data_IF_041679473604
#
_entry.id   IF_041679473604
#
_cell.length_a   1.000
_cell.length_b   1.000
_cell.length_c   1.000
_cell.angle_alpha   90.00
_cell.angle_beta   90.00
_cell.angle_gamma   90.00
#
_symmetry.space_group_name_H-M   'P 1'
#
loop_
_entity.id
_entity.type
_entity.pdbx_description
1 polymer ?
#
# COMPACT_ATOMS: atom_id res chain seq x y z
N UNK A 1 -13.41 8.18 7.91
CA UNK A 1 -11.65 8.41 8.32
C UNK A 1 -11.15 8.13 6.71
N UNK A 2 -10.19 8.88 6.67
CA UNK A 2 -9.07 8.91 5.75
C UNK A 2 -7.93 8.49 5.99
N UNK A 3 -7.21 7.87 4.97
CA UNK A 3 -5.35 7.90 5.39
C UNK A 3 -4.99 8.36 4.14
N UNK A 4 -3.83 9.72 3.91
CA UNK A 4 -3.44 9.67 3.14
C UNK A 4 -2.01 9.10 3.03
N UNK A 5 -1.85 9.00 1.98
CA UNK A 5 -0.42 8.04 1.23
C UNK A 5 0.63 8.56 0.41
N UNK A 6 1.76 8.21 0.77
CA UNK A 6 2.75 8.74 0.22
C UNK A 6 3.63 7.41 -0.25
N UNK A 7 4.06 7.25 -1.43
CA UNK A 7 4.79 5.52 -1.44
C UNK A 7 5.90 5.55 -2.41
N UNK A 8 7.14 5.59 -2.88
CA UNK A 8 7.92 5.25 -3.63
C UNK A 8 8.87 4.14 -3.45
N UNK A 9 8.58 3.06 -4.95
CA UNK A 9 9.51 2.41 -4.86
C UNK A 9 10.44 2.63 -5.49
N UNK A 10 11.49 1.64 -5.06
CA UNK A 10 13.25 2.17 -5.28
C UNK A 10 14.04 0.86 -5.72
N UNK A 11 14.47 1.30 -7.13
CA UNK A 11 14.95 0.03 -7.92
C UNK A 11 14.11 -0.75 -8.69
N UNK A 12 14.19 -2.16 -8.22
CA UNK A 12 13.21 -3.00 -9.20
C UNK A 12 11.52 -3.05 -8.82
N UNK A 13 10.83 -3.14 -9.92
CA UNK A 13 9.27 -3.17 -9.72
C UNK A 13 9.06 -4.14 -8.25
N UNK A 14 8.00 -3.57 -7.70
CA UNK A 14 7.04 -4.31 -6.33
C UNK A 14 5.71 -4.47 -6.44
N UNK A 15 5.46 -5.62 -6.38
CA UNK A 15 3.80 -5.44 -5.99
C UNK A 15 3.50 -4.79 -4.56
N UNK A 16 2.61 -4.12 -4.65
CA UNK A 16 2.15 -2.98 -3.45
C UNK A 16 0.27 -2.84 -3.51
N UNK A 17 0.08 -3.62 -2.43
CA UNK A 17 -1.31 -4.05 -2.27
C UNK A 17 -1.95 -3.56 -0.55
N UNK A 18 -3.03 -2.53 -0.91
CA UNK A 18 -3.69 -1.71 -0.02
C UNK A 18 -5.02 -2.53 0.33
N UNK A 19 -5.18 -3.08 1.70
CA UNK A 19 -6.43 -3.53 1.97
C UNK A 19 -7.31 -3.41 3.78
N UNK A 20 -7.98 -3.31 3.71
CA UNK A 20 -8.85 -3.80 4.79
C UNK A 20 -9.20 -5.54 5.10
N UNK A 21 -8.30 -5.17 6.40
CA UNK A 21 -8.69 -7.21 6.75
C UNK A 21 -10.01 -7.01 7.89
N UNK A 22 -10.88 -7.85 8.22
CA UNK A 22 -11.21 -7.76 9.59
C UNK A 22 -10.82 -8.53 10.57
N UNK A 23 -11.24 -9.08 11.61
CA UNK A 23 -10.58 -10.02 12.84
C UNK A 23 -10.29 -11.12 12.57
N UNK A 24 -10.84 -11.95 11.36
CA UNK A 24 -10.42 -13.19 10.69
C UNK A 24 -9.06 -12.97 9.83
N UNK A 25 -8.61 -12.14 9.47
CA UNK A 25 -7.73 -11.70 8.81
C UNK A 25 -7.62 -11.77 7.35
N UNK A 26 -8.71 -11.79 6.94
CA UNK A 26 -9.63 -11.75 5.39
C UNK A 26 -9.38 -10.38 4.80
N UNK A 27 -8.92 -10.28 3.40
CA UNK A 27 -8.87 -9.04 3.01
C UNK A 27 -11.07 -9.35 3.03
N UNK A 28 -11.68 -7.31 2.91
CA UNK A 28 -12.63 -6.96 3.03
C UNK A 28 -12.85 -6.06 2.15
N UNK A 29 -11.68 -5.12 2.05
CA UNK A 29 -11.79 -4.45 1.05
C UNK A 29 -10.59 -4.04 0.40
N UNK A 30 -10.22 -3.89 -0.47
CA UNK A 30 -9.13 -3.53 -1.71
C UNK A 30 -9.24 -2.00 -1.76
N UNK A 31 -8.30 -1.16 -1.02
CA UNK A 31 -8.08 0.08 -1.31
C UNK A 31 -7.48 0.82 -2.56
N UNK A 32 -6.24 -0.28 -2.85
CA UNK A 32 -5.11 -0.11 -4.22
C UNK A 32 -4.76 -1.44 -4.08
N UNK A 33 -4.61 -1.86 -5.20
CA UNK A 33 -3.43 -3.10 -6.22
C UNK A 33 -2.94 -2.24 -7.38
N UNK A 34 -1.88 -2.11 -7.19
CA UNK A 34 -0.22 -2.39 -8.05
C UNK A 34 0.22 -2.98 -7.76
N UNK A 35 -0.03 -3.96 -8.93
CA UNK A 35 1.36 -5.16 -9.37
C UNK A 35 2.33 -5.20 -9.59
N UNK A 36 2.56 -3.98 -9.66
CA UNK A 36 4.17 -3.84 -10.96
C UNK A 36 4.31 -2.01 -10.25
N UNK A 37 4.47 -1.66 -9.46
CA UNK A 37 5.18 -0.21 -8.77
C UNK A 37 6.81 -0.25 -9.46
N UNK A 38 7.36 0.60 -9.34
CA UNK A 38 8.44 0.80 -9.71
C UNK A 38 9.12 2.43 -10.16
N UNK A 39 10.34 2.28 -9.94
CA UNK A 39 11.10 3.68 -9.57
C UNK A 39 10.85 4.71 -10.52
N UNK A 40 10.65 4.35 -11.62
CA UNK A 40 10.18 5.36 -12.80
C UNK A 40 8.64 5.64 -12.83
N UNK A 41 8.18 5.44 -12.01
CA UNK A 41 6.54 5.81 -11.80
C UNK A 41 6.62 6.64 -10.72
N UNK A 42 7.53 7.18 -9.98
CA UNK A 42 7.93 7.95 -9.04
C UNK A 42 6.79 8.16 -7.80
N UNK A 43 6.76 9.22 -6.96
CA UNK A 43 5.96 8.90 -6.12
C UNK A 43 4.36 9.31 -6.59
N UNK A 44 3.77 7.39 -5.71
CA UNK A 44 2.35 7.68 -6.15
C UNK A 44 1.58 8.09 -4.57
N UNK A 45 1.04 9.19 -4.49
CA UNK A 45 -0.10 10.12 -3.76
C UNK A 45 -1.54 9.77 -4.15
N UNK A 46 -2.13 9.78 -2.57
CA UNK A 46 -3.01 9.85 -2.50
C UNK A 46 -4.13 10.02 -1.43
N UNK A 47 -4.96 9.83 -1.21
CA UNK A 47 -6.10 9.24 -0.32
C UNK A 47 -7.20 7.93 0.00
N UNK A 48 -6.82 7.30 0.64
CA UNK A 48 -7.76 6.30 1.16
C UNK A 48 -8.84 6.98 2.03
N UNK A 49 -10.17 6.59 1.54
CA UNK A 49 -11.40 6.36 2.16
C UNK A 49 -11.72 5.30 3.15
N UNK A 50 -11.34 5.17 4.30
CA UNK A 50 -11.90 3.50 5.13
C UNK A 50 -13.28 3.81 5.26
N UNK A 51 -13.67 2.29 4.64
CA UNK A 51 -15.65 2.50 4.38
C UNK A 51 -15.54 1.66 5.33
N UNK A 52 -14.77 0.87 6.38
CA UNK A 52 -15.42 0.01 7.60
C UNK A 52 -14.38 0.20 8.57
N UNK A 53 -14.68 -0.50 9.58
CA UNK A 53 -14.29 -0.63 11.12
C UNK A 53 -13.11 -2.09 10.21
N UNK A 54 -11.31 -1.72 11.02
CA UNK A 54 -11.09 -3.28 10.59
C UNK A 54 -9.53 -2.93 10.55
N UNK A 55 -8.34 -3.65 10.52
CA UNK A 55 -7.18 -3.67 10.16
C UNK A 55 -6.53 -3.00 8.53
N UNK A 56 -5.93 -1.87 8.82
CA UNK A 56 -5.53 -1.17 7.09
C UNK A 56 -4.47 -1.83 6.87
N UNK A 57 -4.26 -3.09 6.18
CA UNK A 57 -2.74 -3.71 5.36
C UNK A 57 -2.04 -2.98 4.39
N UNK A 58 -1.13 -3.35 4.28
CA UNK A 58 -0.26 -2.90 3.32
C UNK A 58 0.68 -4.07 3.07
N UNK A 59 0.35 -4.89 1.77
CA UNK A 59 1.02 -5.65 1.70
C UNK A 59 2.59 -5.26 0.28
N UNK A 60 3.66 -5.70 0.61
CA UNK A 60 4.80 -5.43 -0.31
C UNK A 60 5.29 -6.73 -0.92
N UNK A 61 5.22 -7.11 -2.01
CA UNK A 61 5.48 -8.15 -2.37
C UNK A 61 6.99 -8.03 -3.21
N UNK A 62 7.77 -8.51 -2.72
CA UNK A 62 9.27 -8.60 -3.50
C UNK A 62 9.39 -10.05 -4.53
N UNK A 63 8.35 -10.58 -4.70
CA UNK A 63 8.11 -11.60 -5.98
C UNK A 63 8.97 -11.48 -6.92
N UNK A 64 9.06 -10.10 -7.74
CA UNK A 64 10.83 -9.48 -8.91
C UNK A 64 11.80 -9.57 -8.45
N UNK A 65 12.71 -9.51 -7.30
CA UNK A 65 13.44 -9.35 -6.72
C UNK A 65 14.82 -11.17 -6.69
N UNK A 66 14.85 -11.27 -7.75
CA UNK A 66 15.81 -12.43 -7.89
C UNK A 66 17.07 -12.37 -7.06
N UNK A 67 17.64 -11.86 -6.52
CA UNK A 67 18.67 -11.50 -5.95
C UNK A 67 19.64 -10.50 -4.89
N UNK A 68 18.42 -9.15 -4.78
CA UNK A 68 18.85 -7.93 -4.09
C UNK A 68 17.46 -7.55 -3.51
N UNK A 69 17.60 -7.12 -1.94
CA UNK A 69 16.60 -6.88 -0.71
C UNK A 69 16.24 -5.30 -2.40
N UNK A 70 14.90 -5.16 -1.80
CA UNK A 70 14.31 -4.22 -2.60
C UNK A 70 13.86 -3.21 -1.28
N UNK A 71 13.77 -1.60 -1.95
CA UNK A 71 13.69 -0.76 -0.85
C UNK A 71 12.15 0.09 -1.34
N UNK A 72 10.98 0.23 -0.74
CA UNK A 72 9.90 0.72 -0.77
C UNK A 72 10.22 2.47 0.59
N UNK A 73 10.19 3.58 0.43
CA UNK A 73 9.23 4.26 1.10
C UNK A 73 7.76 4.75 0.95
N UNK A 74 7.52 5.01 2.31
CA UNK A 74 6.11 4.83 2.35
C UNK A 74 5.97 5.94 3.84
N UNK A 75 4.81 6.41 3.55
CA UNK A 75 4.24 7.52 4.33
C UNK A 75 2.70 7.63 4.64
N UNK A 76 1.96 6.89 6.16
CA UNK A 76 0.52 6.69 5.90
C UNK A 76 0.01 7.96 7.00
N UNK A 77 -0.80 8.39 6.69
CA UNK A 77 -1.36 9.79 7.85
C UNK A 77 -2.97 9.46 7.90
N UNK A 78 -3.20 9.19 8.79
CA UNK A 78 -4.45 8.84 9.69
C UNK A 78 -4.95 10.43 9.43
N UNK A 79 -6.34 10.50 9.32
CA UNK A 79 -6.97 11.89 9.07
C UNK A 79 -8.62 11.19 9.52
N UNK A 80 -8.90 12.04 10.54
CA UNK A 80 -10.42 11.53 11.21
C UNK A 80 -11.24 12.54 9.95
N UNK A 81 -12.25 11.76 9.63
CA UNK A 81 -12.92 12.58 8.93
C UNK A 81 -13.78 13.53 9.71
N UNK A 82 -13.85 14.40 9.37
CA UNK A 82 -14.36 15.74 10.49
C UNK A 82 -16.38 14.93 10.18
#
# INVERSE_FOLDING_TARGET
MHVKYYMVAEGKPLGVRASIADDTGADVVVLMDRPTMQESDGPVVGTWTIPSDGILRLNIDNRHALVRGRSIKFKLNVVDGN
#
